data_IF_690054877484
#
_entry.id   IF_690054877484
#
_cell.length_a   1.000
_cell.length_b   1.000
_cell.length_c   1.000
_cell.angle_alpha   90.00
_cell.angle_beta   90.00
_cell.angle_gamma   90.00
#
_symmetry.space_group_name_H-M   'P 1'
#
loop_
_entity.id
_entity.type
_entity.pdbx_description
1 polymer ?
#
# COMPACT_ATOMS: atom_id res chain seq x y z
N UNK A 1 -19.33 -27.30 -23.56
CA UNK A 1 -18.11 -26.65 -23.67
C UNK A 1 -17.68 -26.30 -22.04
N UNK A 2 -17.20 -26.94 -21.65
CA UNK A 2 -16.79 -27.14 -20.10
C UNK A 2 -15.91 -25.59 -19.82
N UNK A 3 -16.76 -24.57 -19.29
CA UNK A 3 -16.11 -22.94 -18.87
C UNK A 3 -15.73 -23.55 -17.73
N UNK A 4 -14.09 -22.67 -17.43
CA UNK A 4 -13.47 -22.46 -16.32
C UNK A 4 -14.27 -21.74 -15.17
N UNK A 5 -14.38 -22.56 -14.44
CA UNK A 5 -15.50 -21.96 -13.36
C UNK A 5 -14.43 -20.71 -12.37
N UNK A 6 -14.78 -19.36 -11.82
CA UNK A 6 -13.87 -18.66 -10.97
C UNK A 6 -13.57 -19.59 -9.95
N UNK A 7 -12.45 -19.37 -9.16
CA UNK A 7 -12.37 -20.19 -8.22
C UNK A 7 -12.26 -18.98 -7.01
N UNK A 8 -12.98 -18.79 -5.59
CA UNK A 8 -12.70 -17.81 -4.56
C UNK A 8 -11.84 -18.75 -3.89
N UNK A 9 -10.65 -18.19 -3.47
CA UNK A 9 -9.77 -18.34 -2.36
C UNK A 9 -9.67 -18.30 -0.96
N UNK A 10 -9.98 -16.85 -0.92
CA UNK A 10 -10.47 -16.18 0.18
C UNK A 10 -11.99 -15.79 0.27
N UNK A 11 -11.93 -14.30 1.33
CA UNK A 11 -13.03 -13.35 1.02
C UNK A 11 -12.47 -12.25 0.44
N UNK A 12 -10.99 -11.51 -0.14
CA UNK A 12 -10.56 -11.20 -0.69
C UNK A 12 -10.08 -11.13 -1.82
N UNK A 13 -10.01 -12.75 -2.44
CA UNK A 13 -9.18 -13.25 -3.31
C UNK A 13 -9.94 -13.93 -4.23
N UNK A 14 -10.58 -13.90 -5.22
CA UNK A 14 -10.72 -14.62 -5.93
C UNK A 14 -10.28 -15.08 -7.77
N UNK A 15 -9.67 -16.61 -7.73
CA UNK A 15 -9.24 -16.74 -9.47
C UNK A 15 -10.24 -16.55 -10.38
N UNK A 16 -10.04 -15.54 -11.25
CA UNK A 16 -11.21 -15.34 -12.56
C UNK A 16 -10.82 -16.16 -13.68
N UNK A 17 -11.50 -16.81 -14.57
CA UNK A 17 -11.55 -17.56 -15.40
C UNK A 17 -11.98 -16.56 -16.63
N UNK A 18 -11.46 -15.37 -17.72
CA UNK A 18 -12.14 -15.30 -18.80
C UNK A 18 -12.10 -16.06 -19.93
N UNK A 19 -12.76 -16.31 -20.59
CA UNK A 19 -12.41 -16.47 -22.06
C UNK A 19 -11.90 -15.38 -22.88
N UNK A 20 -10.71 -15.82 -23.82
CA UNK A 20 -10.04 -14.70 -24.49
C UNK A 20 -9.62 -15.31 -25.82
N UNK A 21 -10.13 -15.60 -26.52
CA UNK A 21 -10.05 -16.30 -27.90
C UNK A 21 -10.52 -17.30 -27.62
N UNK A 22 -10.47 -18.10 -29.53
CA UNK A 22 -11.15 -19.59 -29.32
C UNK A 22 -10.19 -20.63 -28.51
N UNK A 23 -10.85 -21.22 -27.58
CA UNK A 23 -10.31 -22.35 -26.63
C UNK A 23 -9.18 -21.62 -25.81
N UNK A 24 -8.49 -20.66 -25.59
CA UNK A 24 -8.02 -19.75 -24.49
C UNK A 24 -8.33 -18.72 -23.67
N UNK A 25 -8.10 -18.79 -22.46
CA UNK A 25 -8.27 -18.05 -21.14
C UNK A 25 -7.54 -17.20 -20.58
N UNK A 26 -7.62 -16.08 -20.44
CA UNK A 26 -6.83 -15.03 -18.88
C UNK A 26 -7.42 -15.44 -18.03
N UNK A 27 -6.30 -15.86 -17.38
CA UNK A 27 -6.43 -15.61 -15.81
C UNK A 27 -6.03 -14.44 -15.01
N UNK A 28 -6.77 -13.99 -14.07
CA UNK A 28 -6.20 -13.12 -13.09
C UNK A 28 -6.58 -13.04 -11.73
N UNK A 29 -6.37 -12.31 -10.52
CA UNK A 29 -6.70 -12.64 -9.06
C UNK A 29 -8.05 -11.40 -9.69
N UNK A 30 -8.58 -11.31 -9.08
CA UNK A 30 -9.57 -10.55 -8.28
C UNK A 30 -9.64 -10.23 -6.73
N UNK A 31 -9.34 -9.55 -6.40
CA UNK A 31 -8.98 -8.56 -5.12
C UNK A 31 -9.15 -7.85 -4.38
N UNK A 32 -9.27 -7.30 -3.30
CA UNK A 32 -9.14 -6.26 -2.59
C UNK A 32 -8.69 -5.03 -3.19
N UNK A 33 -9.07 -3.44 -3.17
CA UNK A 33 -8.36 -2.05 -3.06
C UNK A 33 -7.66 -2.23 -1.73
N UNK A 34 -6.20 -1.48 -2.32
CA UNK A 34 -5.61 -0.64 -0.84
C UNK A 34 -5.31 0.37 -0.80
N UNK A 35 -5.73 0.98 0.20
CA UNK A 35 -5.17 2.15 0.53
C UNK A 35 -3.61 2.45 1.69
N UNK A 36 -2.72 3.37 1.09
CA UNK A 36 -1.39 3.71 1.11
C UNK A 36 -1.61 5.24 1.92
N UNK A 37 -0.54 5.30 3.40
CA UNK A 37 -0.36 6.71 3.38
C UNK A 37 1.27 6.46 3.58
N UNK A 38 1.57 8.02 2.80
CA UNK A 38 2.84 9.03 3.21
C UNK A 38 2.92 10.14 3.88
N UNK A 39 3.25 9.49 5.25
CA UNK A 39 3.62 11.15 6.21
C UNK A 39 4.63 11.13 6.18
N UNK A 40 5.03 12.45 6.15
CA UNK A 40 6.31 13.53 6.94
C UNK A 40 5.81 14.12 7.44
N UNK A 41 7.01 13.81 8.51
CA UNK A 41 6.67 14.67 10.16
C UNK A 41 7.30 15.57 10.40
N UNK A 42 8.35 15.83 9.61
CA UNK A 42 9.18 17.06 9.62
C UNK A 42 9.70 17.13 7.75
N UNK A 43 10.44 18.03 7.61
CA UNK A 43 10.99 17.90 6.02
C UNK A 43 11.76 17.06 5.94
N UNK A 44 11.45 16.31 4.90
CA UNK A 44 12.43 15.10 4.03
C UNK A 44 12.26 13.90 5.30
N UNK A 45 11.63 13.83 6.13
CA UNK A 45 11.41 12.55 7.35
C UNK A 45 10.09 11.92 7.04
N UNK A 46 9.73 10.89 7.05
CA UNK A 46 9.29 10.05 6.57
C UNK A 46 8.52 9.07 7.73
N UNK A 47 7.33 8.54 8.15
CA UNK A 47 6.86 7.36 8.56
C UNK A 47 6.53 6.39 8.08
N UNK A 48 7.82 5.20 8.13
CA UNK A 48 7.78 4.06 7.99
C UNK A 48 7.61 2.73 8.34
N UNK A 49 6.93 1.85 8.10
CA UNK A 49 7.04 0.28 8.82
C UNK A 49 7.48 -0.49 8.60
N UNK A 50 8.48 -1.60 9.36
CA UNK A 50 8.47 -3.08 8.81
C UNK A 50 8.13 -4.07 9.56
N UNK A 51 8.16 -5.19 8.21
CA UNK A 51 7.20 -6.45 8.54
C UNK A 51 8.12 -7.21 7.55
N UNK A 52 7.78 -8.68 8.56
CA UNK A 52 8.00 -9.98 7.35
C UNK A 52 6.83 -10.08 6.53
N UNK A 53 7.17 -10.15 5.42
CA UNK A 53 6.79 -10.72 3.98
C UNK A 53 6.64 -12.06 3.90
N UNK A 54 6.27 -12.97 3.80
CA UNK A 54 6.12 -14.47 3.44
C UNK A 54 6.58 -15.00 1.98
N UNK A 55 5.81 -14.15 1.70
CA UNK A 55 6.09 -14.32 -0.31
C UNK A 55 7.55 -14.07 -0.79
N UNK A 56 8.07 -12.69 -0.46
CA UNK A 56 9.56 -12.18 -0.65
C UNK A 56 10.38 -13.04 0.59
N UNK A 57 9.90 -13.75 1.66
CA UNK A 57 10.86 -14.50 2.69
C UNK A 57 11.67 -13.61 3.42
N UNK A 58 11.37 -12.62 3.26
CA UNK A 58 12.36 -10.82 4.03
C UNK A 58 11.44 -9.80 5.19
N UNK A 59 12.45 -9.49 5.52
CA UNK A 59 11.33 -8.06 6.36
C UNK A 59 11.65 -7.23 5.26
N UNK A 60 10.61 -5.84 4.81
CA UNK A 60 10.63 -5.03 4.13
C UNK A 60 10.30 -4.09 5.04
N UNK A 61 10.42 -2.60 4.55
CA UNK A 61 10.19 -1.09 4.84
C UNK A 61 9.06 -0.87 4.06
N UNK A 62 8.18 -0.28 4.52
CA UNK A 62 7.06 0.32 3.77
C UNK A 62 6.48 1.41 4.27
N UNK A 63 5.64 2.18 3.70
CA UNK A 63 4.74 2.96 3.86
C UNK A 63 3.40 2.32 4.88
N UNK A 64 2.93 2.69 5.90
CA UNK A 64 1.34 2.12 6.41
C UNK A 64 0.31 1.64 5.19
N UNK A 65 -0.22 0.63 5.20
CA UNK A 65 -0.92 0.76 4.11
C UNK A 65 -1.57 -0.88 4.45
N UNK A 66 -3.33 -0.91 4.02
CA UNK A 66 -4.37 -2.00 3.96
C UNK A 66 -4.62 -2.09 3.13
N UNK A 67 -5.52 -3.32 3.69
CA UNK A 67 -7.22 -3.93 3.00
C UNK A 67 -8.02 -2.43 3.20
N UNK A 68 -8.93 -1.80 2.24
CA UNK A 68 -10.34 -1.22 2.02
C UNK A 68 -11.13 -1.76 2.75
N UNK A 69 -11.86 -2.15 3.53
CA UNK A 69 -12.88 -2.59 3.95
C UNK A 69 -14.13 -2.44 3.03
N UNK A 70 -15.19 -3.79 3.18
CA UNK A 70 -16.46 -3.29 2.24
C UNK A 70 -17.22 -1.85 2.90
N UNK A 71 -17.85 -1.10 1.79
CA UNK A 71 -18.34 0.20 2.39
C UNK A 71 -17.52 1.35 2.59
N UNK A 72 -16.33 0.84 2.74
CA UNK A 72 -15.09 1.89 3.87
C UNK A 72 -14.64 2.84 2.42
N UNK A 73 -14.45 3.93 2.53
CA UNK A 73 -13.92 5.01 2.02
C UNK A 73 -12.42 4.87 1.92
N UNK A 74 -11.58 4.66 0.42
CA UNK A 74 -10.18 4.79 0.44
C UNK A 74 -9.42 5.81 1.58
N UNK A 75 -9.54 6.89 1.94
CA UNK A 75 -9.29 7.74 2.83
C UNK A 75 -9.55 7.48 4.19
N UNK A 76 -10.66 7.22 4.57
CA UNK A 76 -10.79 6.45 5.92
C UNK A 76 -10.07 4.57 6.00
N UNK A 77 -9.75 4.38 5.40
CA UNK A 77 -9.31 2.88 5.22
C UNK A 77 -7.40 3.09 5.41
N UNK A 78 -7.05 4.36 4.95
CA UNK A 78 -5.88 4.58 4.87
C UNK A 78 -5.42 5.15 6.61
N UNK A 79 -6.21 6.56 6.93
CA UNK A 79 -6.18 6.94 8.12
C UNK A 79 -6.12 6.00 9.26
N UNK A 80 -6.77 4.53 9.07
CA UNK A 80 -7.49 3.36 9.99
C UNK A 80 -5.99 2.85 9.83
N UNK A 81 -5.25 2.04 8.99
CA UNK A 81 -4.46 1.33 8.40
C UNK A 81 -2.98 2.19 8.76
N UNK A 82 -2.92 3.56 8.99
CA UNK A 82 -1.96 4.07 9.40
C UNK A 82 -1.41 4.44 11.00
N UNK A 83 -3.11 4.81 11.61
CA UNK A 83 -3.00 4.63 12.73
C UNK A 83 -2.91 2.84 13.64
N UNK A 84 -3.48 2.43 12.91
CA UNK A 84 -2.89 0.61 13.62
C UNK A 84 -1.87 0.17 13.17
N UNK A 85 -1.01 0.52 12.43
CA UNK A 85 0.15 0.24 12.20
C UNK A 85 1.39 0.60 12.49
N UNK A 86 1.06 2.03 13.32
CA UNK A 86 1.71 3.47 13.36
C UNK A 86 1.95 3.74 14.56
N UNK A 87 0.70 4.18 15.25
CA UNK A 87 0.30 4.64 16.64
C UNK A 87 -0.17 6.11 16.39
N UNK A 88 0.61 6.59 15.62
CA UNK A 88 0.28 7.78 15.00
C UNK A 88 -1.35 8.18 14.26
N UNK A 89 -1.91 9.34 14.96
CA UNK A 89 -2.92 9.94 14.37
C UNK A 89 -2.74 11.18 13.28
N UNK A 90 -3.97 11.37 12.62
CA UNK A 90 -3.78 12.22 11.22
C UNK A 90 -4.87 13.25 12.16
N UNK A 91 -3.84 14.55 11.99
CA UNK A 91 -4.70 15.62 12.75
C UNK A 91 -5.74 16.91 11.90
N UNK A 92 -5.27 16.31 10.07
CA UNK A 92 -5.91 17.10 8.94
C UNK A 92 -6.61 15.91 8.40
N UNK A 93 -7.09 16.43 7.07
CA UNK A 93 -7.39 15.59 5.63
C UNK A 93 -6.21 15.41 5.02
N UNK A 94 -5.82 14.13 5.09
CA UNK A 94 -4.38 13.60 3.81
C UNK A 94 -5.23 14.37 2.68
N UNK A 95 -4.34 14.69 1.58
CA UNK A 95 -4.33 15.13 -0.05
C UNK A 95 -4.05 13.75 -0.13
N UNK A 96 -4.86 13.85 -1.76
CA UNK A 96 -4.68 12.36 -2.22
C UNK A 96 -3.53 12.20 -3.46
N UNK A 97 -2.47 11.76 -3.24
CA UNK A 97 -1.61 11.24 -4.60
C UNK A 97 -1.92 11.15 -5.69
N UNK A 98 -2.48 9.84 -5.77
CA UNK A 98 -2.80 9.47 -7.12
C UNK A 98 -3.67 8.11 -6.66
N UNK A 99 -3.98 7.14 -7.47
CA UNK A 99 -4.68 5.78 -7.62
C UNK A 99 -3.68 5.32 -8.98
N UNK A 100 -3.31 4.09 -8.36
CA UNK A 100 -2.46 3.03 -9.64
C UNK A 100 -2.96 1.68 -9.05
N UNK A 101 -2.91 0.80 -10.66
CA UNK A 101 -3.11 -0.23 -10.65
C UNK A 101 -1.94 -1.32 -10.26
N UNK A 102 -2.39 -2.24 -9.16
CA UNK A 102 -0.80 -3.12 -8.69
C UNK A 102 -0.07 -3.64 -9.37
N UNK A 103 -0.58 -4.42 -10.21
CA UNK A 103 -0.21 -5.06 -11.34
C UNK A 103 -1.21 -5.52 -12.10
N UNK A 104 -1.56 -4.31 -13.66
CA UNK A 104 -2.71 -4.64 -14.06
C UNK A 104 -2.86 -5.81 -14.96
N UNK A 105 -1.67 -6.18 -14.93
CA UNK A 105 -1.61 -7.73 -16.03
C UNK A 105 -2.50 -8.92 -15.67
N UNK A 106 -2.02 -8.89 -14.30
CA UNK A 106 -2.59 -10.05 -13.21
C UNK A 106 -3.79 -9.81 -12.03
N UNK A 107 -3.88 -8.29 -11.50
CA UNK A 107 -4.50 -8.12 -10.19
C UNK A 107 -5.67 -7.05 -10.69
N UNK A 108 -6.90 -7.50 -10.53
CA UNK A 108 -7.86 -5.84 -10.30
C UNK A 108 -7.38 -4.87 -9.00
N UNK A 109 -5.97 -5.06 -8.34
CA UNK A 109 -6.28 -3.84 -7.28
C UNK A 109 -5.78 -2.86 -7.29
N UNK A 110 -6.48 -1.79 -7.22
CA UNK A 110 -6.29 -0.43 -7.02
C UNK A 110 -5.41 0.25 -5.78
N UNK A 111 -4.16 1.01 -5.56
CA UNK A 111 -3.89 1.54 -4.63
C UNK A 111 -4.21 2.87 -4.47
N UNK A 112 -4.77 3.36 -3.81
CA UNK A 112 -5.21 4.51 -3.07
C UNK A 112 -4.06 5.02 -2.44
N UNK A 113 -3.69 6.13 -2.89
CA UNK A 113 -2.03 6.97 -2.29
C UNK A 113 -2.47 8.31 -1.64
N UNK A 114 -2.47 8.64 -0.21
CA UNK A 114 -2.13 9.43 0.59
C UNK A 114 -1.26 9.89 0.79
N UNK A 115 -1.37 11.56 1.15
CA UNK A 115 0.00 12.30 1.73
C UNK A 115 -0.64 13.39 3.35
N UNK A 116 0.18 13.30 3.94
CA UNK A 116 -0.10 14.55 5.23
C UNK A 116 1.05 14.66 5.58
N UNK A 117 1.35 15.72 6.49
CA UNK A 117 2.03 16.13 7.46
C UNK A 117 1.94 16.70 8.70
N UNK A 118 0.33 16.31 9.56
CA UNK A 118 -0.04 16.66 10.56
C UNK A 118 -0.50 15.54 11.33
N UNK A 119 0.45 15.11 12.04
CA UNK A 119 0.03 14.02 12.71
C UNK A 119 0.65 14.14 14.18
N UNK A 120 0.16 13.20 15.17
CA UNK A 120 0.49 13.28 16.77
C UNK A 120 0.50 11.94 17.24
N UNK A 121 1.62 11.43 17.89
CA UNK A 121 1.79 9.86 18.62
C UNK A 121 0.70 9.68 19.72
N UNK A 122 -0.02 8.54 19.18
CA UNK A 122 -1.02 8.60 20.62
C UNK A 122 -0.70 7.23 21.45
N UNK A 123 -0.39 5.83 21.01
CA UNK A 123 -0.51 4.63 21.23
C UNK A 123 1.24 4.31 20.63
N UNK A 124 1.29 2.72 20.99
CA UNK A 124 2.17 1.93 20.37
C UNK A 124 2.29 1.79 19.36
N UNK A 125 2.73 1.03 18.02
CA UNK A 125 2.50 -0.05 17.13
C UNK A 125 1.80 -0.95 17.14
N UNK A 126 1.45 -1.62 16.04
CA UNK A 126 0.60 -3.14 15.94
C UNK A 126 1.83 -3.70 16.46
N UNK A 127 0.74 -5.21 17.10
CA UNK A 127 2.56 -6.55 17.81
C UNK A 127 3.15 -6.85 15.83
N UNK A 128 4.32 -6.79 16.02
CA UNK A 128 4.72 -7.40 15.08
C UNK A 128 5.25 -6.42 13.62
N UNK A 129 4.85 -5.34 13.80
CA UNK A 129 5.29 -4.45 13.20
C UNK A 129 5.83 -2.76 13.90
N UNK A 130 6.84 -2.36 13.50
CA UNK A 130 8.13 -1.38 13.88
C UNK A 130 8.26 -0.90 13.07
N UNK A 131 7.57 0.81 13.78
CA UNK A 131 7.61 2.17 12.87
C UNK A 131 8.96 2.93 13.10
N UNK A 132 9.50 3.55 11.94
CA UNK A 132 10.41 4.29 12.01
C UNK A 132 10.36 5.42 11.68
N UNK A 133 11.08 6.32 12.06
CA UNK A 133 11.36 7.79 11.04
C UNK A 133 12.79 7.69 10.14
N UNK A 134 12.52 8.10 8.98
CA UNK A 134 13.42 7.77 8.05
C UNK A 134 13.32 8.88 7.21
N UNK A 135 14.75 9.30 6.93
CA UNK A 135 14.96 10.51 6.26
C UNK A 135 14.79 9.91 4.75
N UNK A 136 14.81 11.19 3.59
CA UNK A 136 14.87 10.81 2.29
C UNK A 136 15.71 10.00 1.59
N UNK A 137 16.84 10.37 2.49
CA UNK A 137 18.35 9.90 1.65
C UNK A 137 18.14 8.49 2.25
N UNK A 138 18.13 7.74 3.50
CA UNK A 138 17.66 6.44 3.87
C UNK A 138 16.58 5.89 3.35
N UNK A 139 15.39 6.16 2.71
CA UNK A 139 15.01 5.48 1.89
C UNK A 139 14.90 5.40 0.72
N UNK A 140 16.16 6.06 0.08
CA UNK A 140 16.89 5.99 -1.41
C UNK A 140 18.08 4.87 -1.12
N UNK A 141 18.63 4.71 0.08
CA UNK A 141 19.39 3.52 0.19
C UNK A 141 18.80 2.47 0.71
N UNK A 142 17.68 2.37 1.37
CA UNK A 142 16.97 0.96 1.52
C UNK A 142 16.36 0.51 0.40
N UNK A 143 16.23 1.58 -0.80
CA UNK A 143 15.27 1.48 -2.21
C UNK A 143 16.94 0.58 -3.05
N UNK A 144 17.87 1.53 -3.21
CA UNK A 144 19.11 0.48 -3.46
C UNK A 144 19.60 -1.11 -2.69
N UNK A 145 19.30 -1.13 -1.72
CA UNK A 145 19.45 -2.30 -0.50
C UNK A 145 18.37 -3.30 -0.84
N UNK A 146 17.46 -2.81 -1.53
CA UNK A 146 16.05 -3.83 -2.01
C UNK A 146 15.23 -4.44 -0.32
N UNK A 147 15.39 -3.35 0.38
CA UNK A 147 14.75 -3.16 1.43
C UNK A 147 13.20 -3.08 1.74
N UNK A 148 12.98 -1.66 1.15
CA UNK A 148 12.02 -0.74 0.69
C UNK A 148 11.99 -1.46 -1.14
N UNK A 149 11.31 -2.25 -1.60
CA UNK A 149 11.03 -3.09 -2.91
C UNK A 149 9.76 -3.00 -3.16
N UNK A 150 8.19 -2.82 -2.51
CA UNK A 150 7.07 -1.90 -3.29
C UNK A 150 7.12 -1.36 -4.11
N UNK A 151 6.61 -1.40 -5.74
CA UNK A 151 6.54 -0.67 -6.40
C UNK A 151 6.10 0.34 -6.23
N UNK A 152 4.42 0.17 -5.68
CA UNK A 152 3.73 1.61 -5.35
C UNK A 152 4.34 1.95 -3.96
N UNK A 153 4.87 1.92 -3.28
CA UNK A 153 5.14 2.72 -2.11
C UNK A 153 6.59 3.69 -2.84
N UNK A 154 7.60 2.89 -3.69
CA UNK A 154 8.52 3.08 -4.56
C UNK A 154 8.35 4.85 -5.23
N UNK A 155 6.95 4.49 -6.06
CA UNK A 155 6.01 5.41 -6.83
C UNK A 155 5.83 6.95 -6.16
N UNK A 156 4.81 5.99 -5.01
CA UNK A 156 4.47 7.45 -3.57
C UNK A 156 5.40 8.38 -3.33
N UNK A 157 6.85 7.59 -2.87
CA UNK A 157 8.14 8.25 -2.16
C UNK A 157 8.74 9.52 -3.52
N UNK A 158 8.66 8.73 -4.91
CA UNK A 158 8.82 9.78 -5.94
C UNK A 158 8.21 10.58 -5.86
N UNK A 159 6.91 10.67 -5.86
CA UNK A 159 6.15 11.25 -6.27
C UNK A 159 5.83 12.63 -4.96
N UNK A 160 5.92 12.34 -3.93
CA UNK A 160 5.91 13.45 -3.03
C UNK A 160 7.45 14.14 -2.79
N UNK A 161 8.40 13.50 -3.02
CA UNK A 161 9.57 14.69 -3.31
C UNK A 161 9.58 15.10 -4.16
N UNK A 162 9.25 15.11 -5.36
CA UNK A 162 8.74 15.39 -6.82
C UNK A 162 7.96 16.85 -6.72
N UNK A 163 7.20 16.85 -6.19
CA UNK A 163 6.24 17.53 -5.93
C UNK A 163 6.68 19.04 -5.27
N UNK A 164 7.21 20.29 -5.76
CA UNK A 164 7.12 20.88 -4.57
C UNK A 164 5.80 20.97 -3.98
N UNK A 165 5.84 20.97 -2.54
CA UNK A 165 4.38 21.37 -1.80
C UNK A 165 4.50 22.81 -1.62
N UNK A 166 3.85 23.22 -2.15
CA UNK A 166 2.90 24.58 -2.28
C UNK A 166 2.33 25.01 -1.48
#
# INVERSE_FOLDING_TARGET
MNFLKNIKLTNNITLINKPFKKKKYYHFLKTSDLSLMVAEIKKNVFIVVSQKRIPVKKITYEFPSGIIDKSEKSIDAACREFYEETGYKILDKPRKIFTINCEPGRLTTKIHCYYTKKITKLKKSEKGIKTYLVSKDKINKLIFQKKFCNASHIASFLKVIEVPTK
#
